data_IF_752769783079
#
_entry.id   IF_752769783079
#
_cell.length_a   1.000
_cell.length_b   1.000
_cell.length_c   1.000
_cell.angle_alpha   90.00
_cell.angle_beta   90.00
_cell.angle_gamma   90.00
#
_symmetry.space_group_name_H-M   'P 1'
#
loop_
_entity.id
_entity.type
_entity.pdbx_description
1 polymer ?
#
# COMPACT_ATOMS: atom_id res chain seq x y z
N UNK A 1 3.44 -10.76 -2.91
CA UNK A 1 2.90 -9.52 -2.27
C UNK A 1 0.94 -9.73 -1.95
N UNK A 2 1.47 -9.70 -0.79
CA UNK A 2 0.11 -9.90 -0.04
C UNK A 2 -0.41 -7.89 0.32
N UNK A 3 -0.99 -8.01 0.61
CA UNK A 3 -1.29 -6.02 0.67
C UNK A 3 -1.42 -5.26 -0.50
N UNK A 4 -1.82 -5.96 -1.48
CA UNK A 4 -1.78 -5.15 -2.37
C UNK A 4 -3.37 -4.09 -2.79
N UNK A 5 -3.75 -4.75 -2.60
CA UNK A 5 -5.70 -4.03 -2.37
C UNK A 5 -5.23 -2.82 -1.27
N UNK A 6 -5.05 -2.95 -0.08
CA UNK A 6 -4.79 -1.75 0.66
C UNK A 6 -4.10 -1.01 0.64
N UNK A 7 -2.44 -1.02 0.16
CA UNK A 7 -1.92 0.05 -0.47
C UNK A 7 -1.95 0.79 -1.88
N UNK A 8 -2.98 0.35 -2.79
CA UNK A 8 -3.54 1.19 -3.45
C UNK A 8 -4.08 1.90 -3.31
N UNK A 9 -5.20 1.25 -2.32
CA UNK A 9 -6.55 1.63 -2.23
C UNK A 9 -5.97 3.26 -0.88
N UNK A 10 -4.88 3.09 -0.28
CA UNK A 10 -4.19 4.16 0.41
C UNK A 10 -3.52 5.47 -0.57
N UNK A 11 -2.95 4.87 -1.03
CA UNK A 11 -2.43 5.82 -2.35
C UNK A 11 -3.46 6.37 -2.92
N UNK A 12 -4.41 5.80 -3.42
CA UNK A 12 -5.34 6.40 -4.52
C UNK A 12 -6.55 7.16 -3.68
N UNK A 13 -6.80 7.12 -2.34
CA UNK A 13 -7.36 7.89 -1.18
C UNK A 13 -6.50 9.23 -0.60
N UNK A 14 -5.43 8.86 -0.56
CA UNK A 14 -4.08 9.69 -0.43
C UNK A 14 -4.21 10.88 -1.34
N UNK A 15 -4.05 10.63 -2.74
CA UNK A 15 -4.29 11.30 -4.07
C UNK A 15 -5.49 11.86 -4.20
N UNK A 16 -6.53 11.49 -3.72
CA UNK A 16 -8.09 12.31 -3.81
C UNK A 16 -7.66 13.27 -2.90
N UNK A 17 -7.62 13.23 -1.78
CA UNK A 17 -7.40 13.99 -0.58
C UNK A 17 -6.07 14.93 -1.32
N UNK A 18 -5.03 14.76 -1.43
CA UNK A 18 -3.89 15.59 -2.34
C UNK A 18 -4.52 16.51 -3.20
N UNK A 19 -5.49 16.02 -3.91
CA UNK A 19 -5.82 17.07 -5.06
C UNK A 19 -6.32 18.24 -4.38
N UNK A 20 -7.29 17.92 -3.00
CA UNK A 20 -8.02 19.19 -2.74
C UNK A 20 -7.19 19.74 -1.93
N UNK A 21 -6.13 19.31 -1.06
CA UNK A 21 -5.43 19.68 -0.14
C UNK A 21 -4.23 21.56 -1.07
N UNK A 22 -4.75 22.42 -0.58
CA UNK A 22 -4.27 23.76 -0.59
C UNK A 22 -2.92 23.32 -0.16
N UNK A 23 -1.96 22.72 0.98
CA UNK A 23 -0.72 22.73 0.94
C UNK A 23 0.02 21.62 -0.41
N UNK A 24 -0.39 21.01 -1.06
CA UNK A 24 -0.25 20.26 -2.09
C UNK A 24 -0.13 21.19 -3.61
N UNK A 25 1.55 21.38 -3.94
CA UNK A 25 1.77 22.17 -5.05
C UNK A 25 1.32 21.73 -6.46
N UNK A 26 0.52 22.80 -7.42
CA UNK A 26 0.19 22.28 -8.36
C UNK A 26 0.44 21.43 -9.60
N UNK A 27 1.77 21.48 -9.38
CA UNK A 27 2.77 20.29 -10.14
C UNK A 27 2.35 18.92 -9.77
N UNK A 28 2.33 18.74 -8.17
CA UNK A 28 2.28 17.54 -7.31
C UNK A 28 0.67 16.77 -7.83
N UNK A 29 -0.28 18.13 -8.14
CA UNK A 29 -1.83 17.61 -8.60
C UNK A 29 -1.49 17.34 -9.79
N UNK A 30 -0.79 17.95 -10.66
CA UNK A 30 -0.78 17.33 -12.12
C UNK A 30 -0.02 16.40 -12.56
N UNK A 31 0.90 16.23 -11.61
CA UNK A 31 1.49 14.42 -11.60
C UNK A 31 0.44 13.66 -11.49
N UNK A 32 -0.35 13.57 -10.31
CA UNK A 32 -1.66 12.66 -9.89
C UNK A 32 -2.54 12.38 -10.68
N UNK A 33 -3.04 13.69 -11.72
CA UNK A 33 -3.66 13.96 -12.67
C UNK A 33 -3.45 12.95 -13.82
N UNK A 34 -2.48 13.37 -14.24
CA UNK A 34 -1.69 12.83 -15.44
C UNK A 34 -1.22 11.03 -15.53
N UNK A 35 -0.68 11.20 -14.62
CA UNK A 35 0.00 9.79 -14.07
C UNK A 35 -0.37 9.08 -13.21
N UNK A 36 -1.67 8.52 -13.07
CA UNK A 36 -2.05 7.95 -11.93
C UNK A 36 -1.75 6.91 -12.03
N UNK A 37 -1.31 5.84 -13.08
CA UNK A 37 -1.67 4.47 -12.94
C UNK A 37 0.06 4.43 -12.86
N UNK A 38 0.71 5.13 -13.10
CA UNK A 38 2.00 5.38 -12.33
C UNK A 38 2.52 5.27 -11.08
N UNK A 39 1.79 6.41 -10.80
CA UNK A 39 1.46 6.31 -8.87
C UNK A 39 1.14 5.02 -8.52
N UNK A 40 0.08 4.19 -9.01
CA UNK A 40 -0.25 2.75 -8.61
C UNK A 40 0.69 1.85 -8.58
N UNK A 41 1.74 1.97 -9.83
CA UNK A 41 2.81 1.15 -10.14
C UNK A 41 3.93 1.62 -8.44
N UNK A 42 3.97 2.65 -7.87
CA UNK A 42 5.05 3.01 -7.04
C UNK A 42 4.53 2.94 -5.69
N UNK A 43 2.82 2.74 -5.33
CA UNK A 43 2.07 2.11 -4.48
C UNK A 43 2.50 0.69 -4.01
N UNK A 44 2.77 0.23 -4.96
CA UNK A 44 2.83 -1.62 -4.83
C UNK A 44 4.45 -1.71 -4.67
N UNK A 45 5.12 -0.63 -4.93
CA UNK A 45 7.35 -1.15 -5.13
C UNK A 45 7.83 -1.01 -3.71
N UNK A 46 8.19 -1.98 -3.41
CA UNK A 46 9.34 -1.93 -2.23
C UNK A 46 10.72 -1.11 -2.11
N UNK A 47 11.37 -0.77 -0.97
CA UNK A 47 12.58 0.12 -0.81
C UNK A 47 12.15 1.77 -1.05
N UNK A 48 11.62 1.95 -1.10
CA UNK A 48 11.11 3.74 -0.85
C UNK A 48 11.83 4.93 -0.37
N UNK A 49 12.28 4.32 0.23
CA UNK A 49 12.71 5.15 1.52
C UNK A 49 14.77 5.33 1.34
N UNK A 50 14.90 4.67 0.51
CA UNK A 50 16.48 4.34 0.16
C UNK A 50 16.20 5.42 -1.17
N UNK A 51 15.28 5.76 -1.77
CA UNK A 51 15.17 6.44 -3.08
C UNK A 51 14.32 7.53 -3.22
N UNK A 52 14.14 7.79 -2.05
CA UNK A 52 12.92 9.38 -2.05
C UNK A 52 13.70 10.61 -1.88
N UNK A 53 14.80 10.50 -1.68
CA UNK A 53 15.95 12.02 -1.54
C UNK A 53 16.36 11.64 -2.92
N UNK A 54 17.02 10.74 -3.66
CA UNK A 54 18.01 10.66 -5.03
C UNK A 54 17.42 11.43 -6.00
N UNK A 55 15.80 10.32 -5.61
CA UNK A 55 14.89 11.40 -7.39
C UNK A 55 13.86 12.18 -6.85
N UNK A 56 14.14 13.29 -5.94
CA UNK A 56 13.29 14.51 -5.31
C UNK A 56 14.19 15.63 -5.63
N UNK A 57 15.67 15.28 -5.39
CA UNK A 57 16.69 16.65 -5.14
C UNK A 57 17.21 16.92 -6.65
N UNK A 58 16.99 15.96 -7.45
CA UNK A 58 17.08 16.81 -8.44
C UNK A 58 16.27 17.30 -9.38
N UNK A 59 14.85 17.00 -8.96
CA UNK A 59 13.86 17.37 -9.40
C UNK A 59 13.36 18.85 -9.06
N UNK A 60 14.17 19.02 -7.60
CA UNK A 60 13.72 20.74 -7.10
C UNK A 60 14.20 21.46 -7.95
N UNK A 61 15.39 21.15 -8.49
CA UNK A 61 16.30 22.15 -9.47
C UNK A 61 15.03 22.35 -10.66
N UNK A 62 14.50 23.21 -10.50
CA UNK A 62 13.33 23.53 -11.81
C UNK A 62 12.03 22.87 -11.93
N UNK A 63 11.38 22.59 -10.49
CA UNK A 63 10.37 22.54 -9.93
C UNK A 63 9.32 23.63 -9.55
N UNK A 64 9.81 25.37 -10.06
CA UNK A 64 9.29 26.08 -10.28
C UNK A 64 8.86 26.44 -11.62
N UNK A 65 9.44 25.34 -12.42
CA UNK A 65 9.17 26.13 -13.77
C UNK A 65 7.49 25.93 -14.19
N UNK A 66 7.06 26.94 -15.25
CA UNK A 66 5.27 26.92 -15.71
C UNK A 66 4.62 25.53 -16.05
N UNK A 67 5.04 25.05 -16.39
CA UNK A 67 5.30 23.18 -17.65
C UNK A 67 6.36 22.37 -16.79
N UNK A 68 6.19 21.42 -16.02
CA UNK A 68 6.90 20.21 -15.80
C UNK A 68 6.89 19.21 -17.75
N UNK A 69 7.68 18.41 -17.58
CA UNK A 69 8.43 17.56 -18.27
C UNK A 69 7.55 16.25 -18.17
N UNK A 70 6.73 16.07 -19.30
CA UNK A 70 5.71 14.42 -19.08
C UNK A 70 6.76 13.49 -17.87
N UNK A 71 8.41 13.40 -18.24
CA UNK A 71 8.83 12.76 -17.67
C UNK A 71 9.17 12.52 -16.06
N UNK A 72 9.11 13.93 -15.69
CA UNK A 72 9.21 14.10 -14.24
C UNK A 72 8.20 14.30 -14.01
N UNK A 73 6.76 14.27 -14.19
CA UNK A 73 5.20 14.18 -13.90
C UNK A 73 5.39 12.66 -13.55
N UNK A 74 5.67 11.76 -14.47
CA UNK A 74 5.85 10.24 -14.11
C UNK A 74 6.83 10.15 -13.02
N UNK A 75 7.94 10.47 -12.94
CA UNK A 75 8.64 10.22 -11.24
C UNK A 75 7.81 11.07 -10.45
N UNK A 76 7.46 11.83 -10.54
CA UNK A 76 6.61 12.56 -9.40
C UNK A 76 5.39 11.54 -9.01
N UNK A 77 4.40 11.31 -9.70
CA UNK A 77 3.93 10.23 -9.62
C UNK A 77 4.13 8.84 -8.92
N UNK A 78 5.27 8.11 -9.07
CA UNK A 78 5.67 6.90 -8.90
C UNK A 78 5.98 7.62 -7.46
N UNK A 79 6.61 8.45 -6.99
CA UNK A 79 7.17 8.81 -6.04
C UNK A 79 6.39 9.06 -4.91
N UNK A 80 5.08 9.60 -5.10
CA UNK A 80 4.07 9.95 -4.31
C UNK A 80 3.42 8.38 -4.28
N UNK A 81 3.19 7.49 -4.66
CA UNK A 81 2.24 6.14 -4.79
C UNK A 81 3.63 5.00 -4.09
N UNK A 82 4.98 5.72 -3.98
CA UNK A 82 5.73 4.92 -3.55
C UNK A 82 5.54 5.70 -1.73
N UNK A 83 5.68 6.72 -1.81
CA UNK A 83 5.42 7.53 -0.30
C UNK A 83 4.19 6.82 0.54
N UNK A 84 3.14 6.79 -0.17
CA UNK A 84 1.44 6.01 -0.20
C UNK A 84 1.72 4.61 0.54
N UNK A 85 2.88 3.87 -0.13
CA UNK A 85 3.39 2.66 0.34
C UNK A 85 4.04 2.87 1.78
N UNK A 86 4.53 3.21 1.80
CA UNK A 86 5.31 3.47 2.83
C UNK A 86 5.05 3.94 4.27
N UNK A 87 4.04 4.47 4.00
CA UNK A 87 2.60 5.20 5.07
C UNK A 87 2.11 4.00 5.55
N UNK A 88 1.79 3.26 4.40
CA UNK A 88 1.32 1.93 5.02
C UNK A 88 1.49 1.33 5.48
N UNK A 89 2.45 0.86 4.89
CA UNK A 89 3.95 -0.17 5.74
C UNK A 89 4.02 0.36 7.27
N UNK A 90 3.93 1.53 7.77
CA UNK A 90 4.58 1.72 8.87
C UNK A 90 3.18 1.91 9.77
N UNK A 91 2.20 1.81 9.44
CA UNK A 91 0.86 1.70 10.37
C UNK A 91 0.80 0.30 10.01
N UNK A 92 0.74 -0.45 9.32
CA UNK A 92 0.02 -1.59 9.54
C UNK A 92 0.98 -3.19 9.76
N UNK A 93 2.63 -3.04 9.24
CA UNK A 93 3.33 -3.62 9.90
C UNK A 93 3.72 -4.01 11.19
N UNK A 94 3.68 -3.43 12.00
CA UNK A 94 3.70 -3.35 13.31
C UNK A 94 2.29 -4.07 13.87
N UNK A 95 1.38 -3.53 13.70
CA UNK A 95 0.21 -4.09 13.93
C UNK A 95 0.07 -5.69 13.35
N UNK A 96 0.35 -5.97 12.45
CA UNK A 96 0.33 -7.19 11.80
C UNK A 96 0.86 -8.43 12.66
N UNK A 97 2.42 -7.81 13.46
CA UNK A 97 3.25 -8.51 13.68
C UNK A 97 2.76 -8.62 15.54
N UNK A 98 1.87 -7.56 15.87
CA UNK A 98 0.90 -8.00 17.13
C UNK A 98 -0.45 -9.20 16.92
N UNK A 99 -1.04 -8.03 16.11
CA UNK A 99 -2.17 -9.57 16.42
C UNK A 99 -2.01 -11.04 15.61
N UNK A 100 -1.07 -10.98 14.70
CA UNK A 100 -0.50 -13.02 14.24
C UNK A 100 0.91 -12.79 14.80
N UNK A 101 1.64 -12.74 16.00
CA UNK A 101 3.06 -12.82 15.87
C UNK A 101 3.49 -14.39 15.41
N UNK A 102 2.84 -15.67 15.89
CA UNK A 102 3.03 -16.71 15.44
C UNK A 102 3.50 -16.93 13.98
N UNK A 103 3.17 -16.00 13.13
CA UNK A 103 3.16 -15.63 11.69
C UNK A 103 4.75 -15.34 11.33
N UNK A 104 4.87 -14.30 12.22
CA UNK A 104 6.39 -13.38 11.99
C UNK A 104 7.16 -14.28 12.79
N UNK A 105 7.25 -14.60 13.89
CA UNK A 105 8.37 -15.20 14.55
C UNK A 105 8.66 -16.94 15.25
N UNK A 106 9.03 -17.65 14.20
CA UNK A 106 9.44 -17.31 13.02
C UNK A 106 8.49 -16.89 12.10
N UNK A 107 9.45 -15.94 11.35
CA UNK A 107 8.22 -15.67 10.07
C UNK A 107 8.19 -17.00 8.89
N UNK A 108 6.80 -17.49 8.80
CA UNK A 108 6.32 -18.39 7.94
C UNK A 108 6.10 -17.89 6.53
N UNK A 109 6.10 -18.91 5.64
CA UNK A 109 6.04 -18.67 4.62
C UNK A 109 4.71 -18.28 3.96
N UNK A 110 4.38 -17.55 2.92
CA UNK A 110 3.10 -17.55 2.30
C UNK A 110 2.94 -15.90 3.32
N UNK A 111 1.45 -15.60 2.63
CA UNK A 111 0.87 -14.21 3.27
C UNK A 111 -0.28 -15.10 4.66
N UNK A 112 0.57 -13.29 5.81
CA UNK A 112 -0.47 -13.72 6.63
C UNK A 112 -2.13 -13.32 6.61
N UNK A 113 -3.04 -14.41 7.49
CA UNK A 113 -4.53 -14.13 7.49
C UNK A 113 -4.99 -12.82 8.06
N UNK A 114 -4.07 -11.91 8.77
CA UNK A 114 -4.46 -10.27 9.45
C UNK A 114 -4.23 -9.76 7.91
N UNK A 115 -3.07 -9.97 6.82
CA UNK A 115 -2.87 -8.96 5.97
C UNK A 115 -4.46 -9.61 4.97
N UNK A 116 -4.48 -10.76 4.86
CA UNK A 116 -5.66 -11.00 3.64
C UNK A 116 -7.28 -10.80 4.18
N UNK A 117 -7.55 -10.38 5.78
CA UNK A 117 -8.92 -9.95 6.15
C UNK A 117 -8.68 -8.40 5.71
N UNK A 118 -7.47 -7.31 5.98
CA UNK A 118 -7.60 -6.35 5.53
C UNK A 118 -7.69 -6.17 4.47
N UNK A 119 -7.35 -6.32 3.13
CA UNK A 119 -7.47 -6.53 1.70
C UNK A 119 -9.05 -7.03 1.39
N UNK A 120 -9.52 -7.97 1.84
CA UNK A 120 -10.69 -8.24 1.70
C UNK A 120 -11.76 -7.02 2.37
N UNK A 121 -11.62 -6.44 3.76
CA UNK A 121 -11.63 -5.18 4.09
C UNK A 121 -12.25 -4.27 3.58
N UNK A 122 -10.67 -3.72 2.74
CA UNK A 122 -10.43 -2.69 1.91
C UNK A 122 -11.52 -3.19 0.64
N UNK A 123 -11.23 -4.29 -0.04
CA UNK A 123 -12.16 -4.91 -1.39
C UNK A 123 -13.39 -4.75 -1.20
N UNK A 124 -13.89 -4.67 0.22
CA UNK A 124 -15.51 -4.57 0.22
C UNK A 124 -16.06 -3.12 0.45
N UNK A 125 -15.41 -2.10 1.04
CA UNK A 125 -15.72 -0.97 1.63
C UNK A 125 -14.86 0.60 0.76
N UNK A 126 -13.49 0.08 0.25
CA UNK A 126 -13.16 1.21 -0.78
C UNK A 126 -13.74 1.03 -2.13
N UNK A 127 -13.55 -0.28 -2.45
CA UNK A 127 -13.73 -0.90 -3.64
C UNK A 127 -15.36 -1.28 -4.55
N UNK A 128 -15.95 -1.06 -3.14
CA UNK A 128 -17.52 -1.55 -3.39
C UNK A 128 -17.47 -3.07 -3.98
N UNK A 129 -16.93 -3.60 -3.55
CA UNK A 129 -17.55 -5.48 -3.40
C UNK A 129 -16.73 -5.59 -5.33
N UNK A 130 -15.88 -4.62 -5.77
CA UNK A 130 -15.25 -3.93 -6.94
C UNK A 130 -16.07 -3.65 -7.80
N UNK A 131 -17.00 -3.04 -7.49
CA UNK A 131 -17.87 -2.17 -8.31
C UNK A 131 -17.22 -0.93 -8.80
N UNK A 132 -15.91 -0.30 -7.92
CA UNK A 132 -15.56 0.83 -8.49
C UNK A 132 -13.61 0.23 -8.91
N UNK A 133 -13.20 0.90 -9.92
CA UNK A 133 -11.76 0.92 -10.67
C UNK A 133 -11.23 1.35 -9.79
N UNK A 134 -9.71 0.48 -9.45
CA UNK A 134 -9.44 -0.68 -10.91
C UNK A 134 -9.77 -2.18 -10.61
N UNK A 135 -10.36 -2.43 -9.62
CA UNK A 135 -11.00 -3.58 -8.90
C UNK A 135 -12.13 -4.02 -10.16
N UNK A 136 -12.73 -4.96 -10.06
CA UNK A 136 -13.87 -5.65 -10.75
C UNK A 136 -15.03 -6.38 -10.26
N UNK A 137 -16.01 -6.46 -10.03
CA UNK A 137 -16.79 -7.45 -9.79
C UNK A 137 -15.95 -8.90 -9.92
N UNK A 138 -16.06 -10.30 -8.94
CA UNK A 138 -15.83 -11.20 -9.37
C UNK A 138 -14.14 -11.01 -9.01
N UNK A 139 -13.17 -10.62 -9.07
CA UNK A 139 -11.69 -10.39 -8.45
C UNK A 139 -11.51 -11.06 -7.30
N UNK A 140 -12.28 -11.17 -6.33
CA UNK A 140 -12.05 -12.40 -5.06
C UNK A 140 -13.10 -13.54 -5.05
N UNK A 141 -14.07 -13.56 -6.69
CA UNK A 141 -14.72 -14.02 -6.59
C UNK A 141 -13.97 -15.43 -6.72
N UNK A 142 -14.26 -17.18 -5.95
CA UNK A 142 -13.48 -18.58 -6.34
C UNK A 142 -14.38 -19.59 -6.21
N UNK A 143 -14.14 -20.19 -7.48
CA UNK A 143 -15.29 -21.75 -7.18
C UNK A 143 -16.19 -21.73 -8.15
N UNK A 144 -17.78 -22.38 -7.68
CA UNK A 144 -18.49 -22.56 -9.04
C UNK A 144 -19.65 -21.15 -8.38
N UNK A 145 -19.35 -20.57 -7.79
CA UNK A 145 -20.08 -19.63 -7.32
C UNK A 145 -20.10 -17.97 -8.10
N UNK A 146 -19.42 -18.35 -9.56
CA UNK A 146 -19.10 -17.50 -10.59
C UNK A 146 -20.59 -17.63 -11.36
N UNK A 147 -21.40 -16.54 -11.79
CA UNK A 147 -22.73 -17.12 -12.82
C UNK A 147 -21.75 -16.84 -14.00
N UNK A 148 -22.15 -17.53 -15.13
CA UNK A 148 -21.84 -17.50 -16.38
C UNK A 148 -20.81 -18.10 -16.60
N UNK A 149 -20.29 -18.09 -18.26
CA UNK A 149 -18.93 -18.42 -18.88
C UNK A 149 -17.39 -18.42 -17.95
N UNK A 150 -17.92 -17.38 -16.77
CA UNK A 150 -16.37 -17.35 -16.07
C UNK A 150 -15.96 -18.17 -15.44
N UNK A 151 -17.22 -19.09 -14.74
CA UNK A 151 -17.21 -20.29 -13.74
C UNK A 151 -16.38 -21.26 -14.78
N UNK A 152 -15.83 -21.37 -15.68
CA UNK A 152 -14.94 -22.35 -16.53
C UNK A 152 -13.51 -22.20 -16.73
N UNK A 153 -13.32 -21.53 -16.63
CA UNK A 153 -11.46 -20.69 -16.32
C UNK A 153 -10.70 -21.77 -15.54
N UNK A 154 -10.05 -22.31 -15.73
CA UNK A 154 -9.54 -22.56 -14.49
C UNK A 154 -8.59 -22.06 -13.68
N UNK A 155 -8.84 -21.69 -12.70
CA UNK A 155 -7.99 -19.97 -12.55
C UNK A 155 -6.47 -20.49 -11.94
N UNK A 156 -7.20 -21.59 -10.88
CA UNK A 156 -5.28 -22.24 -11.00
C UNK A 156 -4.51 -22.44 -11.63
N UNK A 157 -5.03 -22.09 -13.09
CA UNK A 157 -3.65 -22.85 -14.04
C UNK A 157 -3.48 -21.44 -15.06
N UNK A 158 -4.30 -20.28 -14.23
CA UNK A 158 -3.90 -19.10 -15.05
C UNK A 158 -3.40 -17.88 -14.45
N UNK A 159 -3.14 -18.43 -12.68
CA UNK A 159 -2.25 -17.96 -12.16
C UNK A 159 -0.75 -17.90 -12.39
N UNK A 160 -0.41 -18.93 -12.35
CA UNK A 160 1.39 -19.06 -12.93
C UNK A 160 1.36 -18.52 -14.24
N UNK A 161 0.30 -18.48 -15.21
CA UNK A 161 0.15 -17.85 -16.39
C UNK A 161 0.65 -16.19 -16.64
N UNK A 162 -0.92 -15.54 -15.40
CA UNK A 162 -0.21 -14.71 -15.36
C UNK A 162 1.00 -13.96 -14.92
N UNK A 163 1.32 -14.46 -13.66
CA UNK A 163 2.80 -14.55 -13.12
C UNK A 163 3.96 -14.47 -14.41
N UNK A 164 3.86 -15.04 -15.10
CA UNK A 164 4.98 -15.65 -16.21
C UNK A 164 4.60 -14.22 -17.15
N UNK A 165 4.00 -13.90 -17.33
CA UNK A 165 3.28 -12.77 -18.27
C UNK A 165 3.94 -11.39 -17.58
N UNK A 166 3.78 -11.21 -16.09
CA UNK A 166 3.86 -10.09 -15.89
C UNK A 166 5.55 -10.07 -15.48
N UNK A 167 6.21 -11.31 -15.29
CA UNK A 167 7.72 -11.33 -15.01
C UNK A 167 8.41 -10.63 -16.07
N UNK A 168 7.90 -11.55 -17.32
CA UNK A 168 7.89 -11.29 -18.83
C UNK A 168 8.17 -9.56 -18.96
N UNK A 169 7.12 -9.11 -19.13
CA UNK A 169 7.15 -7.80 -19.25
C UNK A 169 7.69 -6.84 -18.13
N UNK A 170 7.82 -7.24 -16.73
CA UNK A 170 8.78 -6.30 -16.25
C UNK A 170 10.16 -6.59 -16.68
N UNK A 171 10.52 -7.96 -17.03
CA UNK A 171 11.96 -8.03 -17.84
C UNK A 171 12.17 -7.34 -19.00
N UNK A 172 11.37 -6.68 -19.73
CA UNK A 172 11.35 -5.65 -20.62
C UNK A 172 11.17 -4.57 -20.55
N UNK A 173 10.75 -4.09 -19.23
CA UNK A 173 11.18 -2.80 -19.36
C UNK A 173 12.10 -2.43 -18.13
N UNK A 174 12.69 -3.26 -17.86
CA UNK A 174 14.04 -3.39 -17.70
C UNK A 174 15.70 -3.33 -18.69
N UNK A 175 16.06 -2.27 -19.08
CA UNK A 175 17.24 -1.97 -19.91
C UNK A 175 18.17 -2.23 -18.75
N UNK A 176 18.26 -3.43 -18.29
CA UNK A 176 19.94 -3.51 -17.59
C UNK A 176 21.07 -3.43 -18.11
N UNK A 177 21.45 -1.99 -17.31
CA UNK A 177 22.63 -1.16 -17.61
C UNK A 177 23.67 -2.27 -17.56
N UNK A 178 24.68 -3.24 -17.97
CA UNK A 178 25.85 -3.61 -17.86
C UNK A 178 25.97 -4.76 -18.93
N UNK A 179 26.62 -5.71 -18.38
CA UNK A 179 27.46 -7.10 -19.45
C UNK A 179 26.75 -8.50 -18.63
N UNK A 180 26.11 -7.95 -17.27
CA UNK A 180 25.28 -9.23 -16.46
C UNK A 180 24.53 -10.27 -18.14
N UNK A 181 25.12 -11.86 -17.61
CA UNK A 181 24.29 -12.27 -18.23
C UNK A 181 22.80 -13.02 -18.06
N UNK A 182 21.87 -13.67 -19.13
CA UNK A 182 20.42 -13.67 -18.73
C UNK A 182 20.51 -14.73 -17.61
N UNK A 183 21.12 -15.12 -16.89
CA UNK A 183 21.01 -15.90 -15.75
C UNK A 183 20.98 -15.31 -14.84
N UNK A 184 22.21 -14.57 -14.78
CA UNK A 184 22.59 -13.64 -13.68
C UNK A 184 21.72 -12.37 -13.45
N UNK A 185 20.81 -11.54 -14.76
CA UNK A 185 19.81 -10.86 -14.57
C UNK A 185 18.73 -11.46 -14.01
N UNK A 186 17.86 -13.32 -14.16
CA UNK A 186 16.79 -13.20 -13.67
C UNK A 186 17.33 -13.49 -12.26
N UNK A 187 18.05 -14.37 -11.78
CA UNK A 187 18.48 -14.25 -10.27
C UNK A 187 18.49 -12.97 -9.36
N UNK A 188 18.47 -12.08 -9.91
CA UNK A 188 18.57 -10.68 -9.57
C UNK A 188 17.16 -10.23 -9.43
N UNK A 189 16.79 -10.52 -10.91
CA UNK A 189 14.81 -10.31 -10.56
C UNK A 189 14.19 -10.63 -9.57
N UNK A 190 14.28 -11.99 -9.21
CA UNK A 190 13.93 -12.70 -7.83
C UNK A 190 14.00 -12.01 -6.43
N UNK A 191 15.34 -11.83 -6.49
CA UNK A 191 15.67 -11.14 -5.36
C UNK A 191 15.07 -9.63 -5.11
N UNK A 192 14.86 -8.86 -6.56
CA UNK A 192 14.46 -7.60 -6.36
C UNK A 192 12.98 -7.46 -6.51
N UNK A 193 12.07 -8.86 -7.39
CA UNK A 193 10.62 -8.96 -7.20
C UNK A 193 10.37 -9.66 -6.05
N UNK A 194 9.28 -9.57 -4.63
CA UNK A 194 9.05 -10.20 -4.35
C UNK A 194 8.23 -11.32 -4.87
N UNK A 195 8.46 -12.76 -4.56
CA UNK A 195 7.46 -13.65 -4.85
C UNK A 195 5.87 -13.47 -4.99
N UNK A 196 5.10 -12.94 -5.81
CA UNK A 196 3.83 -13.62 -5.90
C UNK A 196 3.14 -14.47 -5.24
N UNK A 197 3.07 -14.15 -3.56
CA UNK A 197 2.74 -15.41 -2.98
C UNK A 197 1.20 -14.59 -2.60
N UNK A 198 0.20 -14.62 -3.51
CA UNK A 198 -1.44 -15.04 -3.50
C UNK A 198 -1.82 -16.17 -3.24
N UNK A 199 -2.91 -16.04 -2.39
CA UNK A 199 -3.67 -17.39 -2.12
C UNK A 199 -4.94 -17.16 -2.66
N UNK A 200 -5.22 -17.33 -3.63
CA UNK A 200 -6.58 -16.80 -3.86
C UNK A 200 -7.99 -17.32 -3.43
N UNK A 201 -7.22 -18.83 -2.87
CA UNK A 201 -8.25 -19.56 -2.55
C UNK A 201 -8.39 -19.06 -0.74
N UNK A 202 -7.63 -18.70 0.10
CA UNK A 202 -8.12 -17.91 1.28
C UNK A 202 -8.10 -16.72 1.45
N UNK A 203 -8.26 -15.95 -0.20
CA UNK A 203 -8.68 -15.09 0.16
C UNK A 203 -10.23 -15.04 -0.50
N UNK A 204 -10.82 -15.92 -1.43
CA UNK A 204 -12.35 -16.19 -1.65
C UNK A 204 -12.94 -16.19 0.02
N UNK A 205 -12.36 -17.76 1.02
CA UNK A 205 -12.68 -17.74 1.86
C UNK A 205 -12.95 -16.60 2.61
N UNK A 206 -11.82 -15.98 2.94
CA UNK A 206 -11.94 -14.65 3.60
C UNK A 206 -13.07 -14.08 3.26
N UNK A 207 -13.50 -13.86 1.92
CA UNK A 207 -13.82 -12.82 1.40
C UNK A 207 -15.76 -13.25 1.93
N UNK A 208 -15.92 -14.81 1.39
CA UNK A 208 -17.41 -15.10 1.15
C UNK A 208 -17.69 -15.65 2.81
N UNK A 209 -16.85 -16.47 3.75
CA UNK A 209 -17.45 -17.73 4.13
C UNK A 209 -16.09 -16.59 5.43
N UNK A 210 -16.37 -15.36 5.90
CA UNK A 210 -15.30 -14.91 7.13
C UNK A 210 -15.36 -15.64 8.16
N UNK A 211 -14.10 -16.08 8.92
CA UNK A 211 -14.39 -16.30 10.48
C UNK A 211 -14.46 -15.61 10.88
N UNK A 212 -15.40 -15.40 12.00
CA UNK A 212 -15.98 -14.65 12.84
C UNK A 212 -14.94 -14.35 13.68
N UNK A 213 -14.15 -15.09 14.07
CA UNK A 213 -12.76 -15.12 15.16
C UNK A 213 -11.45 -14.38 14.56
N UNK A 214 -11.75 -14.32 13.19
CA UNK A 214 -10.52 -13.86 13.07
C UNK A 214 -11.09 -12.14 12.53
N UNK A 215 -12.13 -12.11 11.73
CA UNK A 215 -12.93 -11.04 12.00
C UNK A 215 -13.39 -10.01 12.96
N UNK A 216 -13.00 -10.46 14.45
CA UNK A 216 -12.96 -9.94 15.53
C UNK A 216 -11.41 -9.48 15.75
N UNK A 217 -10.45 -10.28 15.91
CA UNK A 217 -9.39 -10.07 15.65
C UNK A 217 -8.60 -9.08 15.04
N UNK A 218 -9.19 -9.61 14.11
CA UNK A 218 -8.26 -8.54 12.57
C UNK A 218 -8.73 -7.45 12.65
N UNK A 219 -10.12 -7.23 12.39
CA UNK A 219 -10.65 -6.19 11.77
C UNK A 219 -11.63 -5.17 13.14
N UNK A 220 -12.21 -6.13 13.56
CA UNK A 220 -13.18 -5.13 14.47
C UNK A 220 -12.09 -4.59 15.81
N UNK A 221 -11.83 -5.51 16.76
CA UNK A 221 -10.70 -5.33 17.96
C UNK A 221 -9.84 -4.27 17.38
N UNK A 222 -9.00 -4.30 16.55
CA UNK A 222 -8.33 -3.15 16.02
C UNK A 222 -8.14 -1.77 15.48
N UNK A 223 -10.35 -2.18 14.89
CA UNK A 223 -10.69 -0.58 14.80
C UNK A 223 -9.99 -0.72 12.88
N UNK A 224 -10.08 -1.61 11.84
CA UNK A 224 -8.99 -1.65 10.97
C UNK A 224 -10.06 -0.33 9.98
N UNK A 225 -10.94 -0.21 10.24
CA UNK A 225 -11.65 0.54 9.25
C UNK A 225 -13.33 1.00 10.38
N UNK A 226 -13.07 2.54 10.24
CA UNK A 226 -14.44 2.90 10.92
C UNK A 226 -15.59 3.83 9.79
N UNK A 227 -16.12 3.81 8.83
CA UNK A 227 -16.73 3.87 7.80
C UNK A 227 -17.79 5.85 8.10
N UNK A 228 -17.87 5.90 9.26
CA UNK A 228 -18.59 6.86 9.76
C UNK A 228 -17.50 8.01 10.45
N UNK A 229 -16.00 7.25 10.41
CA UNK A 229 -15.03 8.58 10.48
C UNK A 229 -15.03 9.33 9.04
N UNK A 230 -15.35 11.48 9.86
CA UNK A 230 -15.24 12.13 8.96
C UNK A 230 -14.48 12.17 7.92
N UNK A 231 -13.05 11.67 7.70
CA UNK A 231 -12.40 11.20 6.68
C UNK A 231 -12.89 10.57 5.58
N UNK A 232 -13.21 8.83 6.45
CA UNK A 232 -13.52 8.48 5.17
C UNK A 232 -14.92 8.55 4.91
N UNK A 233 -16.08 9.13 5.52
CA UNK A 233 -17.28 10.13 4.63
C UNK A 233 -16.99 10.84 3.65
N UNK A 234 -15.91 11.82 3.91
CA UNK A 234 -14.91 12.55 2.69
C UNK A 234 -14.73 11.81 1.39
N UNK A 235 -14.02 10.84 2.23
CA UNK A 235 -13.04 9.73 0.78
C UNK A 235 -14.57 9.03 0.15
N UNK A 236 -15.33 8.82 0.79
CA UNK A 236 -16.50 8.14 0.03
C UNK A 236 -17.28 8.49 -0.96
N UNK A 237 -17.57 10.51 -0.74
CA UNK A 237 -18.28 11.14 -1.64
C UNK A 237 -17.28 11.38 -2.83
N UNK A 238 -15.88 11.30 -2.46
CA UNK A 238 -14.86 11.97 -3.44
C UNK A 238 -15.05 10.33 -4.48
N UNK A 239 -14.76 9.36 -4.09
CA UNK A 239 -14.69 8.07 -4.80
C UNK A 239 -15.90 8.42 -5.81
N UNK A 240 -16.74 8.42 -5.03
CA UNK A 240 -18.27 8.46 -6.40
C UNK A 240 -18.09 9.35 -7.16
N UNK A 241 -17.63 9.88 -7.10
CA UNK A 241 -17.34 11.58 -8.39
C UNK A 241 -17.71 12.53 -7.88
N UNK A 242 -18.30 12.73 -6.27
CA UNK A 242 -18.62 14.04 -5.56
C UNK A 242 -17.59 14.90 -5.77
N UNK A 243 -18.09 16.49 -5.88
CA UNK A 243 -16.75 17.29 -5.73
C UNK A 243 -16.98 17.64 -4.22
N UNK A 244 -15.49 18.29 -4.13
CA UNK A 244 -15.71 18.58 -2.54
C UNK A 244 -14.71 19.90 -2.21
N UNK A 245 -14.94 21.29 -0.97
CA UNK A 245 -14.31 22.27 -1.27
C UNK A 245 -12.96 22.04 0.19
N UNK A 246 -11.84 22.27 -0.41
CA UNK A 246 -10.62 21.95 0.08
C UNK A 246 -11.24 22.69 2.09
N UNK A 247 -11.70 23.35 2.55
CA UNK A 247 -12.32 23.47 3.68
C UNK A 247 -13.36 22.03 4.46
N UNK A 248 -13.52 21.11 3.55
CA UNK A 248 -14.22 19.98 3.95
C UNK A 248 -13.13 19.04 4.19
N UNK A 249 -11.62 19.17 3.44
CA UNK A 249 -10.56 18.74 4.05
C UNK A 249 -9.74 18.65 5.24
N UNK A 250 -10.03 20.16 5.34
CA UNK A 250 -9.43 20.44 6.96
C UNK A 250 -10.23 20.45 7.72
N UNK A 251 -11.80 20.42 7.71
CA UNK A 251 -12.74 20.19 8.75
C UNK A 251 -12.22 18.06 9.08
N UNK A 252 -12.47 17.86 7.65
CA UNK A 252 -12.49 15.99 8.40
C UNK A 252 -11.30 15.75 8.40
N UNK A 253 -10.28 16.91 9.21
CA UNK A 253 -8.58 16.60 9.49
C UNK A 253 -8.59 16.68 11.07
N UNK A 254 -9.94 17.71 11.34
CA UNK A 254 -10.01 18.04 12.65
C UNK A 254 -10.02 17.00 14.23
N UNK A 255 -10.54 15.78 14.01
CA UNK A 255 -10.07 14.67 14.78
C UNK A 255 -9.12 14.31 14.31
N UNK A 256 -8.50 13.06 15.53
CA UNK A 256 -7.32 12.57 14.96
C UNK A 256 -8.55 11.30 14.62
N UNK A 257 -7.70 10.79 13.43
CA UNK A 257 -8.25 9.50 13.42
C UNK A 257 -8.22 8.23 13.97
N UNK A 258 -9.52 7.48 13.83
CA UNK A 258 -9.60 7.16 15.00
C UNK A 258 -9.73 5.13 14.01
N UNK A 259 -9.37 4.94 12.97
CA UNK A 259 -9.32 3.74 12.48
C UNK A 259 -8.21 3.21 11.83
N UNK A 260 -7.61 2.53 12.22
CA UNK A 260 -6.03 2.31 10.94
C UNK A 260 -5.87 2.29 9.56
N UNK A 261 -6.78 2.14 8.99
CA UNK A 261 -6.71 2.67 7.72
C UNK A 261 -6.92 4.64 7.59
N UNK A 262 -7.66 5.21 7.94
CA UNK A 262 -7.42 6.28 8.21
C UNK A 262 -6.39 7.19 8.62
N UNK A 263 -5.70 6.38 9.55
CA UNK A 263 -4.40 6.49 10.01
C UNK A 263 -2.98 6.53 8.54
N UNK A 264 -3.37 5.87 8.42
CA UNK A 264 -2.51 5.31 6.67
C UNK A 264 -2.53 6.29 5.69
N UNK A 265 -4.17 7.20 5.35
CA UNK A 265 -4.07 7.72 4.55
C UNK A 265 -3.86 8.85 5.19
N UNK A 266 -3.99 9.20 6.19
CA UNK A 266 -3.58 10.55 6.64
C UNK A 266 -2.30 10.75 6.72
N UNK A 267 -1.30 9.76 6.79
CA UNK A 267 0.14 9.55 7.21
C UNK A 267 0.21 9.76 5.27
N UNK A 268 -0.30 8.81 4.81
CA UNK A 268 0.45 9.20 2.93
C UNK A 268 -0.01 10.85 2.57
N UNK A 269 -0.97 11.22 3.45
CA UNK A 269 -1.31 12.58 2.35
C UNK A 269 -0.19 13.27 3.23
N UNK A 270 0.36 13.57 4.60
CA UNK A 270 1.31 14.23 5.14
C UNK A 270 2.63 14.12 4.74
N UNK A 271 2.97 12.98 3.41
CA UNK A 271 4.27 12.74 3.04
C UNK A 271 3.91 13.22 2.08
N UNK A 272 2.59 13.02 1.32
CA UNK A 272 2.64 13.97 0.04
C UNK A 272 2.98 16.01 0.33
N UNK A 273 2.23 16.02 0.74
CA UNK A 273 2.18 17.48 1.77
C UNK A 273 3.90 18.11 1.83
N UNK A 274 4.45 16.89 2.89
CA UNK A 274 6.39 17.19 3.05
C UNK A 274 6.92 16.73 1.33
N UNK A 275 6.37 15.82 0.35
CA UNK A 275 7.16 16.44 -0.67
C UNK A 275 6.94 17.61 -1.35
N UNK A 276 5.85 18.42 -1.19
CA UNK A 276 5.37 19.41 -1.94
C UNK A 276 6.34 20.75 -1.45
N UNK A 277 6.30 20.71 0.09
CA UNK A 277 7.07 21.73 0.76
C UNK A 277 8.70 21.48 0.25
N UNK A 278 9.03 20.24 0.12
CA UNK A 278 10.74 19.97 -0.34
C UNK A 278 11.08 20.62 -1.60
N UNK A 279 9.89 20.37 -2.36
CA UNK A 279 10.22 20.61 -3.89
C UNK A 279 10.49 21.89 -4.02
N UNK A 280 9.47 22.89 -3.26
CA UNK A 280 9.03 24.43 -3.28
C UNK A 280 10.29 25.10 -2.28
N UNK A 281 11.35 23.86 -2.03
CA UNK A 281 12.21 24.58 -0.75
C UNK A 281 11.31 25.08 0.19
N UNK A 282 10.61 24.97 0.87
CA UNK A 282 10.39 25.41 2.44
C UNK A 282 10.85 24.44 3.18
N UNK A 283 11.30 23.25 3.03
CA UNK A 283 12.28 22.29 3.80
C UNK A 283 13.26 21.93 3.01
N UNK A 284 14.66 21.11 3.81
CA UNK A 284 15.44 20.64 3.44
C UNK A 284 15.96 19.27 3.21
N UNK A 285 16.81 18.37 3.30
CA UNK A 285 16.29 17.47 2.79
C UNK A 285 16.60 16.43 4.72
N UNK A 286 16.83 16.60 5.81
CA UNK A 286 16.79 16.46 7.14
C UNK A 286 15.40 16.63 7.36
N UNK A 287 14.86 17.49 7.01
CA UNK A 287 12.68 17.97 8.00
C UNK A 287 12.26 16.95 6.78
N UNK A 288 12.92 16.43 5.52
CA UNK A 288 11.85 15.26 4.67
C UNK A 288 12.16 13.87 4.87
N UNK A 289 13.14 14.00 5.67
CA UNK A 289 13.82 12.73 6.17
C UNK A 289 13.10 12.13 7.29
N UNK A 290 12.75 13.17 8.35
CA UNK A 290 12.06 13.45 9.03
C UNK A 290 10.52 13.28 9.00
N UNK A 291 9.94 14.29 8.10
CA UNK A 291 8.47 14.12 8.20
C UNK A 291 7.81 12.97 7.13
N UNK A 292 8.49 12.19 6.64
CA UNK A 292 8.70 11.16 5.54
C UNK A 292 9.05 10.21 6.38
N UNK A 293 9.37 9.88 7.66
CA UNK A 293 9.74 8.72 8.25
C UNK A 293 10.94 8.40 7.45
N UNK A 294 11.81 8.42 6.36
CA UNK A 294 12.49 8.30 5.75
C UNK A 294 13.76 7.18 6.63
N UNK A 295 13.90 6.03 6.10
CA UNK A 295 15.07 4.93 6.67
C UNK A 295 15.04 4.94 8.27
N UNK A 296 13.40 4.85 8.58
CA UNK A 296 13.19 4.72 9.98
C UNK A 296 12.92 3.15 9.59
N UNK A 297 13.58 2.20 10.68
CA UNK A 297 12.54 0.90 10.85
C UNK A 297 11.33 0.84 10.89
N UNK A 298 10.63 -0.66 10.52
CA UNK A 298 8.65 -0.33 10.37
C UNK A 298 9.00 -1.03 11.82
N UNK A 299 9.98 -1.29 12.75
CA UNK A 299 9.85 -1.79 14.34
C UNK A 299 9.51 -0.74 15.20
N UNK A 300 8.50 -0.57 15.55
CA UNK A 300 8.50 0.43 16.83
C UNK A 300 9.28 -0.57 17.95
N UNK A 301 10.15 0.06 18.91
CA UNK A 301 11.06 -0.36 19.99
C UNK A 301 10.32 -1.19 20.41
N UNK A 302 8.89 -0.74 20.67
CA UNK A 302 7.68 -1.55 21.22
C UNK A 302 7.48 -2.70 20.72
N UNK A 303 7.06 -2.83 19.44
CA UNK A 303 7.00 -4.19 18.92
C UNK A 303 7.95 -4.70 19.31
N UNK A 304 9.55 -4.83 18.81
CA UNK A 304 10.40 -5.23 19.06
C UNK A 304 10.58 -6.53 20.16
N UNK A 305 9.91 -5.06 21.73
CA UNK A 305 10.33 -5.71 22.77
C UNK A 305 9.33 -6.81 22.85
N UNK A 306 7.61 -6.25 22.69
CA UNK A 306 6.99 -7.41 22.43
C UNK A 306 6.98 -8.74 21.69
N UNK A 307 7.88 -8.67 20.81
CA UNK A 307 8.31 -10.28 20.08
C UNK A 307 9.19 -10.40 20.67
N UNK A 308 10.31 -10.09 21.80
CA UNK A 308 11.05 -10.56 22.49
C UNK A 308 10.46 -11.35 23.42
N UNK A 309 9.71 -10.76 24.31
CA UNK A 309 8.64 -11.32 25.45
C UNK A 309 7.99 -12.32 24.83
N UNK A 310 7.37 -12.32 23.43
CA UNK A 310 6.97 -13.38 22.90
C UNK A 310 7.49 -15.12 22.49
N UNK A 311 8.96 -14.75 21.82
CA UNK A 311 9.95 -15.84 21.97
C UNK A 311 10.28 -16.68 23.27
N UNK A 312 10.46 -15.47 24.16
CA UNK A 312 11.03 -16.13 25.45
C UNK A 312 9.51 -17.23 26.66
N UNK A 313 8.28 -16.55 25.93
CA UNK A 313 7.07 -16.96 26.56
C UNK A 313 7.20 -18.40 25.89
N UNK A 314 7.11 -18.53 24.37
CA UNK A 314 7.15 -19.65 23.48
C UNK A 314 8.34 -21.07 23.64
N UNK A 315 9.59 -21.02 24.01
CA UNK A 315 10.68 -20.98 24.27
C UNK A 315 10.59 -21.85 26.13
N UNK A 316 9.96 -21.51 26.67
CA UNK A 316 9.46 -21.66 28.23
C UNK A 316 8.42 -22.49 27.83
N UNK A 317 7.50 -22.31 26.89
CA UNK A 317 6.28 -24.44 26.82
C UNK A 317 7.10 -25.44 26.36
N UNK A 318 8.32 -25.27 25.45
CA UNK A 318 8.53 -26.19 24.93
C UNK A 318 9.54 -27.07 25.61
N UNK A 319 10.68 -26.61 26.06
CA UNK A 319 11.16 -27.05 27.19
C UNK A 319 10.68 -27.78 28.77
N UNK A 320 9.81 -27.75 28.98
CA UNK A 320 8.94 -28.48 29.71
C UNK A 320 8.16 -29.71 29.95
N UNK A 321 8.39 -30.21 28.51
CA UNK A 321 6.93 -31.39 28.14
C UNK A 321 8.90 -32.43 27.87
N UNK A 322 9.93 -32.67 28.20
CA UNK A 322 11.07 -33.80 28.41
C UNK A 322 11.48 -34.03 29.94
#
# INVERSE_FOLDING_TARGET
MSEHITHVAVFEDAARLALLSPAVHPHLKQALRSAWPVGVLGSVTRLGDQHTLPVLAPLRQGFTAPVLPARTLRLLAFTLGWRAHNAADRQWKPVYRYLQPEHYVPKQPGVSDVTIYHDVAVFKEVYAHGRRAPMTPGTLAFGPSLPGPQASLPTLALEPLFGLMWQRELLRLQSFAGQDSVSQRFAKAKSVFEPLEVDPARYAEAYHRPDPVRVQKYLVAPNFYDADEPLLVLLERLRQGGAAAPDALLKSRRPPPRSQYAEAVTRALVYTEACSDYLCGTIDDDVLTDRCDLLRPHKPPEVAEFLRQYEKARSTKTGGEE
#
